data_IF_953596889904
#
_entry.id   IF_953596889904
#
_cell.length_a   1.000
_cell.length_b   1.000
_cell.length_c   1.000
_cell.angle_alpha   90.00
_cell.angle_beta   90.00
_cell.angle_gamma   90.00
#
_symmetry.space_group_name_H-M   'P 1'
#
loop_
_entity.id
_entity.type
_entity.pdbx_description
1 polymer ?
#
# COMPACT_ATOMS: atom_id res chain seq x y z
N UNK A 1 24.10 -9.47 -1.83
CA UNK A 1 23.20 -9.70 -0.50
C UNK A 1 22.74 -8.97 0.27
N UNK A 2 23.80 -8.02 0.88
CA UNK A 2 23.41 -7.16 1.91
C UNK A 2 23.41 -5.63 1.11
N UNK A 3 23.35 -5.16 0.07
CA UNK A 3 23.21 -3.84 -0.25
C UNK A 3 21.58 -4.16 -0.81
N UNK A 4 21.11 -5.55 -1.27
CA UNK A 4 19.62 -5.57 -1.62
C UNK A 4 18.77 -5.32 -0.37
N UNK A 5 19.33 -6.19 0.55
CA UNK A 5 18.16 -5.64 1.90
C UNK A 5 18.82 -4.37 2.78
N UNK A 6 19.77 -3.53 2.27
CA UNK A 6 19.86 -2.17 2.53
C UNK A 6 18.73 -1.12 1.38
N UNK A 7 18.51 -1.59 0.42
CA UNK A 7 17.82 -0.85 -0.34
C UNK A 7 16.38 -1.06 0.14
N UNK A 8 16.32 -2.54 0.43
CA UNK A 8 14.68 -2.37 0.64
C UNK A 8 14.16 -2.10 2.14
N UNK A 9 15.01 -1.95 3.07
CA UNK A 9 15.16 -1.31 4.18
C UNK A 9 14.88 0.36 4.13
N UNK A 10 15.31 0.85 3.17
CA UNK A 10 15.22 1.93 3.17
C UNK A 10 13.65 2.37 2.15
N UNK A 11 13.39 1.41 0.94
CA UNK A 11 12.28 1.47 0.44
C UNK A 11 10.54 1.31 1.42
N UNK A 12 10.85 0.50 2.48
CA UNK A 12 10.34 0.74 3.21
C UNK A 12 9.71 1.92 4.26
N UNK A 13 10.88 2.16 4.39
CA UNK A 13 10.51 3.61 5.62
C UNK A 13 9.95 4.67 4.85
N UNK A 14 10.07 4.52 3.59
CA UNK A 14 8.80 5.78 2.81
C UNK A 14 7.62 4.89 2.88
N UNK A 15 7.14 3.43 3.32
CA UNK A 15 5.55 3.32 3.75
C UNK A 15 5.08 3.48 4.67
N UNK A 16 5.94 4.07 5.84
CA UNK A 16 5.55 3.60 7.44
C UNK A 16 5.30 5.42 7.79
N UNK A 17 4.44 6.25 7.02
CA UNK A 17 4.48 6.93 7.98
C UNK A 17 2.85 7.80 7.18
N UNK A 18 1.76 7.18 8.17
CA UNK A 18 0.60 8.07 8.37
C UNK A 18 0.59 7.82 9.94
N UNK A 19 1.12 8.79 10.96
CA UNK A 19 0.95 9.20 12.33
C UNK A 19 -0.49 9.95 11.78
N UNK A 20 -1.81 9.97 12.00
CA UNK A 20 -2.87 11.03 12.16
C UNK A 20 -3.43 11.55 13.47
N UNK A 21 -3.30 12.28 13.81
CA UNK A 21 -4.63 12.68 15.33
C UNK A 21 -5.45 12.99 15.09
N UNK A 22 -5.98 11.97 16.09
CA UNK A 22 -7.63 11.53 16.14
C UNK A 22 -8.31 12.37 15.90
N UNK A 23 -9.53 13.13 15.20
CA UNK A 23 -10.47 13.55 15.81
C UNK A 23 -12.16 12.77 15.00
N UNK A 24 -12.90 12.26 15.78
CA UNK A 24 -14.01 11.21 15.34
C UNK A 24 -14.52 11.96 14.22
N UNK A 25 -15.21 10.91 13.15
CA UNK A 25 -15.94 11.24 11.62
C UNK A 25 -17.38 10.33 12.12
N UNK A 26 -18.38 10.23 13.10
CA UNK A 26 -19.01 9.63 13.70
C UNK A 26 -19.85 9.13 12.79
N UNK A 27 -20.79 9.08 11.39
CA UNK A 27 -21.51 8.94 10.62
C UNK A 27 -21.25 7.47 9.38
N UNK A 28 -19.86 6.82 9.52
CA UNK A 28 -20.11 5.86 8.38
C UNK A 28 -19.79 4.57 9.04
N UNK A 29 -21.12 4.08 8.49
CA UNK A 29 -21.59 2.86 9.30
C UNK A 29 -20.89 1.57 8.75
N UNK A 30 -20.10 1.72 7.32
CA UNK A 30 -19.40 0.97 6.63
C UNK A 30 -18.14 0.46 7.12
N UNK A 31 -18.24 -0.95 7.94
CA UNK A 31 -16.83 -1.45 8.55
C UNK A 31 -16.15 -2.23 6.65
N UNK A 32 -15.36 -1.75 7.15
CA UNK A 32 -13.91 -2.16 6.28
C UNK A 32 -13.25 -3.73 6.77
N UNK A 33 -13.86 -4.66 6.00
CA UNK A 33 -13.62 -5.65 6.19
C UNK A 33 -11.76 -6.39 5.69
N UNK A 34 -11.14 -6.81 5.71
CA UNK A 34 -9.47 -7.04 5.74
C UNK A 34 -9.90 -8.30 4.22
N UNK A 35 -8.49 -8.06 3.11
CA UNK A 35 -8.65 -8.98 2.29
C UNK A 35 -8.48 -10.06 2.94
N UNK A 36 -8.42 -11.35 2.07
CA UNK A 36 -7.45 -12.93 2.43
C UNK A 36 -6.59 -12.80 0.87
N UNK A 37 -5.32 -13.61 1.87
CA UNK A 37 -3.81 -13.67 1.08
C UNK A 37 -4.74 -15.45 0.78
N UNK A 38 -4.13 -15.89 -0.10
CA UNK A 38 -3.10 -16.95 -0.58
C UNK A 38 -1.71 -16.94 -1.46
N UNK A 39 -1.40 -18.34 -1.42
CA UNK A 39 -0.15 -18.67 -2.19
C UNK A 39 0.12 -17.22 -3.46
N UNK A 40 -1.29 -17.44 -3.93
CA UNK A 40 -1.07 -16.85 -5.63
C UNK A 40 -1.60 -15.47 -5.75
N UNK A 41 -2.67 -15.06 -4.34
CA UNK A 41 -3.16 -13.76 -4.85
C UNK A 41 -3.68 -13.23 -3.25
N UNK A 42 -3.97 -11.73 -3.58
CA UNK A 42 -4.70 -11.30 -2.23
C UNK A 42 -6.05 -10.98 -2.70
N UNK A 43 -6.98 -10.85 -1.95
CA UNK A 43 -8.59 -10.45 -2.83
C UNK A 43 -9.36 -9.78 -1.79
N UNK A 44 -9.74 -8.72 -1.56
CA UNK A 44 -10.61 -7.93 -0.83
C UNK A 44 -11.64 -7.37 -1.41
N UNK A 45 -12.44 -7.98 -1.06
CA UNK A 45 -14.28 -7.67 -1.90
C UNK A 45 -14.82 -6.17 -1.64
N UNK A 46 -14.48 -5.59 0.34
CA UNK A 46 -14.43 -4.12 0.22
C UNK A 46 -13.85 -3.29 -0.25
N UNK A 47 -12.78 -3.77 -1.00
CA UNK A 47 -11.85 -2.26 -1.37
C UNK A 47 -12.45 -2.55 -3.82
N UNK A 48 -13.04 -3.83 -3.73
CA UNK A 48 -13.30 -4.34 -4.98
C UNK A 48 -12.14 -4.42 -5.49
N UNK A 49 -10.69 -5.17 -5.03
CA UNK A 49 -9.29 -5.40 -5.81
C UNK A 49 -9.30 -6.77 -5.54
N UNK A 50 -8.83 -7.15 -6.70
CA UNK A 50 -7.65 -8.30 -6.27
C UNK A 50 -6.13 -8.19 -6.90
N UNK A 51 -5.47 -8.29 -5.83
CA UNK A 51 -3.79 -8.71 -6.79
C UNK A 51 -3.13 -9.92 -7.01
N UNK A 52 -3.01 -10.17 -8.34
CA UNK A 52 -2.48 -11.54 -8.92
C UNK A 52 -1.07 -11.35 -8.55
N UNK A 53 -0.38 -12.27 -7.74
CA UNK A 53 0.94 -12.00 -7.59
C UNK A 53 1.65 -12.99 -8.64
N UNK A 54 2.73 -11.88 -9.90
CA UNK A 54 3.48 -12.52 -10.14
C UNK A 54 4.29 -13.84 -10.20
N UNK A 55 4.56 -14.44 -11.20
CA UNK A 55 5.38 -15.75 -10.76
C UNK A 55 6.95 -14.97 -10.66
N UNK A 56 7.61 -16.21 -9.62
CA UNK A 56 8.76 -15.13 -8.69
C UNK A 56 8.61 -14.29 -8.27
N UNK A 57 7.64 -13.62 -7.43
CA UNK A 57 7.30 -13.00 -6.22
C UNK A 57 6.61 -13.77 -5.33
N UNK A 58 7.06 -13.14 -4.06
CA UNK A 58 6.86 -13.72 -2.69
C UNK A 58 5.97 -12.63 -1.83
N UNK A 59 4.66 -13.03 -0.97
CA UNK A 59 4.60 -12.52 -0.47
C UNK A 59 4.85 -12.42 0.84
N UNK A 60 4.99 -11.04 1.14
CA UNK A 60 5.22 -11.39 2.93
C UNK A 60 4.76 -11.44 4.10
N UNK A 61 5.30 -12.80 5.24
CA UNK A 61 4.79 -13.16 5.99
C UNK A 61 4.05 -12.55 6.97
N UNK A 62 3.18 -12.36 8.18
CA UNK A 62 2.87 -11.94 8.90
C UNK A 62 4.21 -11.36 9.51
N UNK A 63 5.08 -12.22 10.41
CA UNK A 63 6.33 -11.93 10.85
C UNK A 63 7.17 -11.14 10.11
N UNK A 64 7.13 -11.26 9.09
CA UNK A 64 8.29 -10.05 7.96
C UNK A 64 7.87 -8.99 8.13
N UNK A 65 5.94 -8.28 7.59
CA UNK A 65 4.94 -7.22 8.08
C UNK A 65 5.43 -7.10 9.45
N UNK A 66 5.65 -7.36 10.91
CA UNK A 66 5.62 -7.15 11.71
C UNK A 66 7.30 -6.79 12.23
N UNK A 67 8.23 -7.64 11.95
CA UNK A 67 9.22 -6.63 11.75
C UNK A 67 9.71 -5.67 11.41
N UNK A 68 9.10 -5.56 9.34
CA UNK A 68 9.53 -4.41 9.09
C UNK A 68 8.72 -3.16 9.21
N UNK A 69 7.31 -3.20 9.55
CA UNK A 69 6.76 -2.47 9.47
C UNK A 69 6.12 -1.57 11.39
N UNK A 70 6.66 -2.84 12.00
CA UNK A 70 6.73 -2.63 13.38
C UNK A 70 5.04 -2.54 13.96
N UNK A 71 4.50 -3.27 13.26
CA UNK A 71 2.86 -3.78 13.48
C UNK A 71 3.02 -5.11 14.43
N UNK A 72 1.76 -5.17 15.27
CA UNK A 72 1.31 -6.10 15.86
C UNK A 72 0.85 -6.94 14.60
N UNK A 73 1.29 -8.59 15.08
CA UNK A 73 0.73 -9.67 14.65
C UNK A 73 -1.03 -9.52 14.81
N UNK A 74 -1.39 -9.34 16.40
CA UNK A 74 -2.77 -9.54 16.40
C UNK A 74 -3.68 -8.72 15.36
N UNK A 75 -2.95 -7.39 15.57
CA UNK A 75 -3.61 -6.83 14.66
C UNK A 75 -4.03 -6.90 13.08
N UNK A 76 -2.70 -7.38 12.35
CA UNK A 76 -2.67 -8.21 11.26
C UNK A 76 -3.69 -9.63 11.02
N UNK A 77 -3.84 -10.29 12.44
CA UNK A 77 -5.02 -11.60 12.17
C UNK A 77 -6.48 -10.80 12.70
N UNK A 78 -6.44 -9.52 13.29
CA UNK A 78 -7.92 -9.38 14.01
C UNK A 78 -8.37 -8.53 12.60
N UNK A 79 -9.75 -9.04 12.31
CA UNK A 79 -10.59 -8.36 11.12
C UNK A 79 -11.15 -7.09 11.67
N UNK A 80 -11.42 -6.80 12.73
CA UNK A 80 -12.26 -5.50 13.77
C UNK A 80 -10.85 -4.85 14.08
N UNK A 81 -9.71 -5.04 13.28
CA UNK A 81 -8.50 -4.46 13.99
C UNK A 81 -8.79 -2.66 13.31
N UNK A 82 -8.78 -2.43 12.66
CA UNK A 82 -9.37 -1.14 11.66
C UNK A 82 -10.11 -0.40 12.75
N UNK A 83 -10.96 -0.96 12.93
CA UNK A 83 -12.02 -0.18 14.15
C UNK A 83 -11.25 -0.50 15.77
N UNK A 84 -10.59 -1.19 16.34
CA UNK A 84 -9.97 -0.57 17.24
C UNK A 84 -8.38 -0.10 17.61
N UNK A 85 -7.54 -0.04 16.45
CA UNK A 85 -6.90 0.80 15.99
C UNK A 85 -6.99 2.02 16.35
N UNK A 86 -6.61 2.83 17.81
CA UNK A 86 -6.33 4.14 17.76
C UNK A 86 -5.20 5.09 16.80
N UNK A 87 -4.42 4.11 16.15
CA UNK A 87 -3.40 4.63 15.27
C UNK A 87 -2.88 3.49 14.31
N UNK A 88 -2.59 4.32 12.94
CA UNK A 88 -1.98 3.68 12.18
C UNK A 88 -2.44 3.07 11.02
N UNK A 89 -1.67 3.03 9.82
CA UNK A 89 -2.09 1.90 8.21
C UNK A 89 -1.89 0.67 8.65
N UNK A 90 -3.07 -0.30 8.30
CA UNK A 90 -2.67 -1.28 8.53
C UNK A 90 -2.69 -1.87 7.24
N UNK A 91 -0.96 -2.41 7.22
CA UNK A 91 -0.60 -3.27 5.94
C UNK A 91 -1.73 -4.51 5.66
N UNK A 92 -2.31 -4.58 4.69
CA UNK A 92 -3.40 -6.02 4.06
C UNK A 92 -2.28 -6.80 3.57
N UNK A 93 -1.19 -6.63 2.74
CA UNK A 93 0.15 -7.16 1.93
C UNK A 93 1.20 -6.51 1.45
N UNK A 94 2.27 -7.02 1.51
CA UNK A 94 3.35 -6.65 0.77
C UNK A 94 3.67 -7.96 -0.06
N UNK A 95 4.01 -7.78 -1.25
CA UNK A 95 4.72 -9.18 -2.14
C UNK A 95 6.01 -7.92 -3.13
N UNK A 96 6.96 -8.86 -3.47
CA UNK A 96 8.13 -8.49 -3.69
C UNK A 96 8.88 -9.58 -4.94
N UNK A 97 9.20 -9.27 -5.91
CA UNK A 97 10.35 -9.63 -6.57
C UNK A 97 11.43 -9.72 -6.28
N UNK A 98 12.31 -10.90 -5.80
CA UNK A 98 13.95 -11.32 -4.94
C UNK A 98 14.59 -10.66 -5.98
N UNK A 99 14.38 -11.31 -7.05
CA UNK A 99 15.79 -10.82 -8.08
C UNK A 99 15.74 -9.30 -8.78
N UNK A 100 14.70 -8.65 -8.65
CA UNK A 100 14.85 -7.24 -9.36
C UNK A 100 14.45 -6.15 -8.03
N UNK A 101 14.18 -6.39 -6.65
CA UNK A 101 13.49 -5.68 -5.51
C UNK A 101 12.47 -5.08 -6.05
N UNK A 102 11.50 -4.83 -7.02
CA UNK A 102 10.45 -4.40 -6.97
C UNK A 102 9.33 -5.07 -6.05
N UNK A 103 8.66 -3.97 -5.61
CA UNK A 103 7.34 -4.51 -4.97
C UNK A 103 6.50 -3.54 -4.90
N UNK A 104 5.41 -4.46 -4.24
CA UNK A 104 3.70 -3.80 -4.37
C UNK A 104 3.50 -3.95 -2.70
N UNK A 105 2.68 -3.35 -1.95
CA UNK A 105 2.10 -3.08 -0.80
C UNK A 105 0.92 -2.41 -0.95
N UNK A 106 0.16 -3.37 0.14
CA UNK A 106 -1.25 -1.92 -0.30
C UNK A 106 -1.22 -1.71 1.50
N UNK A 107 -1.82 -0.58 1.69
CA UNK A 107 -2.39 0.08 3.15
C UNK A 107 -3.32 0.30 3.06
N UNK A 108 -3.98 0.19 4.84
CA UNK A 108 -5.39 0.67 4.99
C UNK A 108 -5.22 1.85 6.15
N UNK A 109 -5.89 2.83 6.16
CA UNK A 109 -5.27 4.09 7.08
C UNK A 109 -7.14 4.52 7.41
N UNK A 110 -7.13 4.86 8.44
CA UNK A 110 -8.10 5.59 9.00
C UNK A 110 -8.20 7.37 8.32
N UNK A 111 -9.45 7.91 7.88
CA UNK A 111 -9.20 9.21 7.43
C UNK A 111 -9.02 10.21 8.35
N UNK A 112 -9.08 10.10 9.73
CA UNK A 112 -8.65 10.85 10.44
C UNK A 112 -9.03 12.78 10.52
N UNK A 113 -10.31 13.13 9.90
CA UNK A 113 -10.25 14.50 9.52
C UNK A 113 -10.19 14.60 8.53
N UNK A 114 -9.25 13.91 7.61
CA UNK A 114 -9.75 13.78 5.70
C UNK A 114 -10.70 13.48 5.30
N UNK A 115 -11.32 14.16 4.37
CA UNK A 115 -12.55 14.18 3.86
C UNK A 115 -12.51 13.61 2.45
N UNK A 116 -10.85 14.02 1.56
CA UNK A 116 -11.23 13.33 0.28
C UNK A 116 -9.75 12.83 -0.20
N UNK A 117 -9.92 11.92 -1.26
CA UNK A 117 -8.58 11.45 -1.50
C UNK A 117 -7.43 12.47 -2.00
N UNK A 118 -7.90 13.96 -2.50
CA UNK A 118 -6.36 14.71 -2.77
C UNK A 118 -6.19 15.44 -1.72
N UNK A 119 -6.85 15.58 -0.81
CA UNK A 119 -6.29 15.92 0.25
C UNK A 119 -5.37 15.04 1.42
N UNK A 120 -5.56 13.79 1.19
CA UNK A 120 -4.96 12.85 1.93
C UNK A 120 -3.73 12.60 0.91
N UNK A 121 -3.82 12.48 -0.62
CA UNK A 121 -2.81 12.53 -1.18
C UNK A 121 -1.54 13.67 -0.53
N UNK A 122 -2.16 14.83 -0.64
CA UNK A 122 -1.50 16.23 -0.41
C UNK A 122 -0.72 15.93 1.28
N UNK A 123 -1.55 14.95 2.09
CA UNK A 123 -0.54 14.91 3.04
C UNK A 123 0.35 14.08 3.14
N UNK A 124 0.21 12.65 2.42
CA UNK A 124 1.31 11.77 2.03
C UNK A 124 2.41 12.34 1.43
N UNK A 125 2.11 13.40 0.76
CA UNK A 125 3.31 13.99 0.01
C UNK A 125 4.34 14.79 0.94
N UNK A 126 3.39 15.25 1.67
CA UNK A 126 4.03 16.21 2.59
C UNK A 126 5.01 15.39 4.02
N UNK A 127 4.09 14.30 4.33
CA UNK A 127 4.67 13.03 5.30
C UNK A 127 5.88 12.42 4.61
N UNK A 128 6.18 12.24 3.39
CA UNK A 128 7.31 11.85 2.70
C UNK A 128 8.17 12.59 2.76
N UNK A 129 7.56 13.73 2.34
CA UNK A 129 8.93 15.13 2.06
C UNK A 129 9.45 15.14 3.26
N UNK A 130 9.17 15.41 4.57
CA UNK A 130 9.63 15.15 5.80
C UNK A 130 10.35 14.37 6.08
N UNK A 131 10.74 13.13 6.03
CA UNK A 131 11.22 11.73 6.08
C UNK A 131 12.64 11.90 4.97
N UNK A 132 12.70 12.86 4.40
CA UNK A 132 13.85 13.08 3.20
C UNK A 132 15.10 13.28 3.98
N UNK A 133 16.51 12.07 4.17
CA UNK A 133 17.33 12.17 5.27
C UNK A 133 18.58 12.62 4.45
N UNK A 134 19.60 12.67 4.68
CA UNK A 134 21.12 13.02 4.17
C UNK A 134 21.16 11.91 3.29
N UNK A 135 21.79 11.99 1.69
CA UNK A 135 22.09 11.07 0.82
C UNK A 135 20.67 10.91 -0.16
N UNK A 136 19.55 10.93 0.62
CA UNK A 136 18.42 10.65 -0.15
C UNK A 136 17.78 11.84 -1.03
N UNK A 137 16.44 11.89 -1.90
CA UNK A 137 15.86 12.46 -2.85
C UNK A 137 15.00 11.74 -3.16
N UNK A 138 13.70 12.63 -3.24
CA UNK A 138 12.26 12.27 -3.88
C UNK A 138 11.93 13.67 -4.59
N UNK A 139 11.77 13.24 -5.83
CA UNK A 139 10.84 14.07 -6.83
C UNK A 139 9.65 13.91 -6.75
N UNK A 140 8.46 14.09 -6.33
CA UNK A 140 7.30 14.22 -6.80
C UNK A 140 6.94 14.24 -8.22
N UNK A 141 5.69 13.70 -8.98
CA UNK A 141 5.16 14.13 -10.35
C UNK A 141 4.35 15.08 -10.26
N UNK A 142 4.20 16.31 -11.24
CA UNK A 142 3.77 17.05 -11.37
C UNK A 142 1.71 17.01 -11.42
N UNK A 143 1.17 16.90 -10.51
CA UNK A 143 -0.36 17.01 -10.16
C UNK A 143 -0.83 15.09 -9.94
N UNK A 144 -1.73 14.97 -10.39
CA UNK A 144 -2.14 13.51 -9.96
C UNK A 144 -3.24 13.23 -11.64
N UNK A 145 -3.18 11.93 -11.80
CA UNK A 145 -4.24 11.54 -12.66
C UNK A 145 -5.31 10.03 -11.85
N UNK A 146 -6.31 9.57 -13.04
CA UNK A 146 -7.01 8.52 -12.35
C UNK A 146 -6.71 7.38 -13.16
N UNK A 147 -6.47 6.07 -12.90
CA UNK A 147 -6.48 4.85 -13.22
C UNK A 147 -7.71 3.98 -12.65
N UNK A 148 -8.03 2.87 -13.48
CA UNK A 148 -9.18 1.68 -12.97
C UNK A 148 -7.95 0.70 -12.68
N UNK A 149 -8.38 0.44 -10.91
CA UNK A 149 -7.56 -1.16 -10.50
C UNK A 149 -8.91 -1.65 -9.71
N UNK A 150 -8.94 -2.83 -10.25
CA UNK A 150 -10.10 -3.66 -9.91
C UNK A 150 -11.17 -2.92 -10.28
N UNK A 151 -12.57 -2.87 -9.33
CA UNK A 151 -13.72 -2.30 -9.72
C UNK A 151 -13.61 -0.83 -9.69
N UNK A 152 -12.72 -0.26 -9.53
CA UNK A 152 -12.83 0.91 -8.67
C UNK A 152 -11.70 2.38 -9.33
N UNK A 153 -11.94 3.26 -9.46
CA UNK A 153 -11.18 4.60 -9.49
C UNK A 153 -9.87 5.25 -8.89
N UNK A 154 -8.94 5.02 -9.00
CA UNK A 154 -7.68 5.33 -8.07
C UNK A 154 -7.21 6.43 -8.50
N UNK A 155 -7.23 7.49 -7.54
CA UNK A 155 -5.90 8.69 -8.43
C UNK A 155 -4.42 8.13 -7.85
N UNK A 156 -3.85 8.63 -8.93
CA UNK A 156 -2.61 8.05 -9.16
C UNK A 156 -1.73 9.28 -9.36
N UNK A 157 -0.16 9.12 -8.46
CA UNK A 157 1.05 10.24 -8.69
C UNK A 157 1.83 9.30 -8.41
N UNK A 158 3.15 9.26 -9.05
CA UNK A 158 4.63 8.68 -8.83
C UNK A 158 5.80 9.52 -8.28
N UNK A 159 6.68 9.37 -7.87
CA UNK A 159 8.35 9.86 -7.33
C UNK A 159 9.20 8.76 -7.71
N UNK A 160 10.22 9.78 -8.01
CA UNK A 160 11.54 9.75 -8.11
C UNK A 160 12.53 9.61 -6.80
N UNK A 161 12.49 8.33 -6.77
CA UNK A 161 13.18 8.56 -5.38
C UNK A 161 14.85 7.73 -5.68
N UNK A 162 15.66 8.84 -5.22
CA UNK A 162 17.18 8.57 -5.10
C UNK A 162 17.66 8.16 -3.88
N UNK A 163 18.79 6.83 -2.92
CA UNK A 163 19.68 6.91 -1.73
C UNK A 163 20.09 5.92 -1.98
N UNK A 164 21.64 6.38 -1.69
CA UNK A 164 22.76 4.92 -1.72
C UNK A 164 23.14 5.13 -3.44
N UNK A 165 22.67 6.01 -3.90
CA UNK A 165 23.44 5.85 -5.59
C UNK A 165 22.29 4.15 -6.37
N UNK A 166 21.30 4.53 -5.47
CA UNK A 166 20.64 3.52 -6.17
C UNK A 166 19.12 4.43 -7.23
N UNK A 167 18.40 4.37 -7.89
CA UNK A 167 17.44 5.29 -8.17
C UNK A 167 16.18 4.44 -8.56
N UNK A 168 14.76 4.56 -8.34
CA UNK A 168 13.30 3.56 -8.14
C UNK A 168 12.52 4.59 -8.40
N UNK A 169 11.26 4.21 -9.08
CA UNK A 169 10.16 5.43 -8.95
C UNK A 169 9.02 4.62 -8.32
N UNK A 170 8.43 5.29 -7.68
CA UNK A 170 7.40 4.94 -6.61
C UNK A 170 5.95 5.21 -6.95
N UNK A 171 5.30 4.46 -7.77
CA UNK A 171 4.03 4.48 -8.08
C UNK A 171 2.84 4.44 -7.24
N UNK A 172 2.10 5.54 -6.67
CA UNK A 172 1.42 5.64 -5.49
C UNK A 172 -0.28 5.68 -6.28
N UNK A 173 -1.15 4.76 -5.67
CA UNK A 173 -2.74 4.64 -5.97
C UNK A 173 -2.87 4.98 -4.84
N UNK A 174 -4.34 5.80 -4.46
CA UNK A 174 -4.78 5.82 -3.60
C UNK A 174 -6.62 6.25 -3.83
N UNK A 175 -7.02 5.65 -2.60
CA UNK A 175 -8.79 5.68 -2.92
C UNK A 175 -9.53 5.27 -1.70
N UNK A 176 -10.30 6.17 -1.94
CA UNK A 176 -11.45 6.49 -0.59
C UNK A 176 -12.57 4.88 -0.41
N UNK A 177 -12.78 4.76 0.30
CA UNK A 177 -13.90 3.43 1.21
C UNK A 177 -14.31 3.90 2.06
N UNK A 178 -15.33 4.21 2.22
CA UNK A 178 -16.22 4.99 3.81
C UNK A 178 -14.95 5.55 4.21
N UNK A 179 -15.13 5.49 5.45
CA UNK A 179 -14.07 6.29 6.02
C UNK A 179 -12.53 5.81 6.05
N UNK A 180 -12.28 5.20 5.15
CA UNK A 180 -10.77 4.50 5.11
C UNK A 180 -10.08 4.78 3.98
N UNK A 181 -8.94 5.09 3.86
CA UNK A 181 -8.05 5.42 2.51
C UNK A 181 -7.10 4.23 2.25
N UNK A 182 -7.44 3.83 0.98
CA UNK A 182 -6.44 2.85 0.64
C UNK A 182 -5.39 3.20 -0.35
N UNK A 183 -4.38 3.03 0.40
CA UNK A 183 -3.08 2.84 -0.42
C UNK A 183 -1.93 1.88 -1.27
N UNK A 184 -2.01 2.03 -2.42
CA UNK A 184 -1.25 0.74 -2.79
C UNK A 184 0.26 1.63 -3.46
N UNK A 185 1.24 1.38 -2.84
CA UNK A 185 2.93 1.72 -2.86
C UNK A 185 3.56 0.67 -4.33
N UNK A 186 3.91 0.67 -5.61
CA UNK A 186 4.42 -0.13 -6.24
C UNK A 186 6.07 0.52 -6.27
N UNK A 187 6.75 -0.40 -6.23
CA UNK A 187 8.43 0.11 -5.96
C UNK A 187 9.28 -0.34 -7.19
N UNK A 188 9.30 0.17 -8.64
CA UNK A 188 10.36 0.06 -9.13
C UNK A 188 11.72 0.35 -9.59
N UNK A 189 12.55 -0.73 -9.41
CA UNK A 189 13.87 -0.58 -9.54
C UNK A 189 14.19 -0.77 -10.70
N UNK A 190 13.67 -1.81 -11.24
CA UNK A 190 13.95 -2.14 -12.73
C UNK A 190 13.59 -1.68 -14.22
N UNK A 191 13.04 -0.44 -13.80
CA UNK A 191 12.09 -0.06 -14.74
C UNK A 191 11.04 -0.74 -15.44
N UNK A 192 10.07 -1.42 -15.10
CA UNK A 192 8.95 -1.96 -16.09
C UNK A 192 7.63 -1.09 -16.57
N UNK A 193 7.55 -0.01 -15.33
CA UNK A 193 6.65 0.85 -15.25
C UNK A 193 5.42 0.73 -15.04
N UNK A 194 5.02 1.61 -15.08
CA UNK A 194 3.80 1.93 -14.40
C UNK A 194 2.32 0.74 -14.39
N UNK A 195 2.58 0.76 -16.06
CA UNK A 195 1.13 -0.18 -16.40
C UNK A 195 1.42 -1.64 -16.14
N UNK A 196 2.73 -1.83 -16.02
CA UNK A 196 2.87 -2.74 -15.59
C UNK A 196 2.54 -3.90 -14.23
N UNK A 197 2.80 -2.88 -13.02
CA UNK A 197 2.13 -2.62 -11.97
C UNK A 197 0.46 -2.81 -11.60
N UNK A 198 0.04 -1.89 -12.79
CA UNK A 198 -1.46 -1.93 -12.89
C UNK A 198 -2.32 -3.02 -13.13
N UNK A 199 -1.76 -4.01 -14.43
CA UNK A 199 -1.85 -5.14 -14.80
C UNK A 199 -2.14 -6.31 -13.76
N UNK A 200 -1.06 -6.09 -12.68
CA UNK A 200 -1.64 -7.11 -11.91
C UNK A 200 -2.32 -7.16 -10.74
N UNK A 201 -3.68 -6.20 -11.05
CA UNK A 201 -4.41 -5.74 -9.87
C UNK A 201 -5.63 -6.34 -10.79
N UNK A 202 -7.02 -7.19 -10.54
CA UNK A 202 -8.04 -7.14 -10.90
C UNK A 202 -9.41 -6.86 -10.07
N UNK A 203 -10.63 -7.20 -11.00
CA UNK A 203 -12.12 -7.07 -10.03
C UNK A 203 -11.84 -8.30 -9.06
N UNK A 204 -11.95 -8.92 -8.09
CA UNK A 204 -12.29 -9.82 -7.64
C UNK A 204 -13.17 -11.06 -8.40
N UNK A 205 -12.79 -12.29 -8.69
CA UNK A 205 -14.18 -13.12 -8.90
C UNK A 205 -14.84 -13.47 -7.89
N UNK A 206 -15.56 -13.49 -8.14
CA UNK A 206 -17.10 -14.30 -7.04
C UNK A 206 -16.71 -15.40 -7.21
N UNK A 207 -16.17 -15.69 -5.85
CA UNK A 207 -16.19 -16.97 -5.01
C UNK A 207 -17.33 -17.77 -5.62
N UNK A 208 -17.07 -18.89 -6.34
CA UNK A 208 -18.38 -19.75 -6.64
C UNK A 208 -18.75 -20.63 -5.67
N UNK A 209 -18.90 -20.50 -4.51
CA UNK A 209 -18.85 -21.23 -3.48
C UNK A 209 -19.76 -22.56 -3.82
N UNK A 210 -18.92 -23.51 -4.25
CA UNK A 210 -18.92 -25.21 -4.10
C UNK A 210 -18.87 -25.34 -2.22
N UNK A 211 -20.52 -25.19 -1.59
CA UNK A 211 -20.19 -25.97 -0.74
C UNK A 211 -20.49 -27.35 -0.91
N UNK A 212 -19.45 -28.06 -0.56
CA UNK A 212 -19.33 -29.70 -0.64
C UNK A 212 -19.69 -30.24 1.30
#
# INVERSE_FOLDING_TARGET
>A
MKRIISILSVMMALLCVLTLASCADLLSTTKFERGTRTDEAYTNTSAGLAFVKPSGWVFYTDDQLEQTFKVSKDLLKDPDAMDKADVTPLYEFMAVDSSTGNNVGLVVAKGNGVTSVEKYVEQVKKELSDQITDGMTVTFSDGTSNVKLGDGTWVTYSAQVSTNGVNMTQYYFARKVGKYFLQITATDVSGIGQAAFEKMFTVPSAETGTAS
#
